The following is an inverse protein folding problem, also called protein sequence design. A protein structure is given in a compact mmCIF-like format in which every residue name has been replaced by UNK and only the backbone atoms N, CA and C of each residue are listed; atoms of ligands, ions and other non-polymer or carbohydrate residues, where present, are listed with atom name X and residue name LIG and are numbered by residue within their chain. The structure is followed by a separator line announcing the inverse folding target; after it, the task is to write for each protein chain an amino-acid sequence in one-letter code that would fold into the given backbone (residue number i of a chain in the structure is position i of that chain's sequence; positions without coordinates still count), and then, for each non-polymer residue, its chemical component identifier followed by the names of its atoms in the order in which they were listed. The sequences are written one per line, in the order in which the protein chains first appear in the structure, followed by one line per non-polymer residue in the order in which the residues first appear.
data_IF_066620776438
#
_entry.id   IF_066620776438
#
_cell.length_a   1.000
_cell.length_b   1.000
_cell.length_c   1.000
_cell.angle_alpha   90.00
_cell.angle_beta   90.00
_cell.angle_gamma   90.00
#
_symmetry.space_group_name_H-M   'P 1'
#
loop_
_entity.id
_entity.type
_entity.pdbx_description
1 polymer ?
#
# COMPACT_ATOMS: atom_id res chain seq x y z
N UNK A 1 -13.09 14.63 8.76
CA UNK A 1 -12.71 13.08 8.39
C UNK A 1 -10.83 13.16 8.47
N UNK A 2 -9.89 12.51 9.11
CA UNK A 2 -8.32 12.80 8.90
C UNK A 2 -8.41 11.77 7.94
N UNK A 3 -7.81 12.29 7.11
CA UNK A 3 -7.41 11.22 5.90
C UNK A 3 -6.45 10.44 6.16
N UNK A 4 -6.61 9.09 6.55
CA UNK A 4 -5.62 8.49 6.60
C UNK A 4 -4.89 7.70 6.04
N UNK A 5 -4.10 8.35 5.22
CA UNK A 5 -3.15 7.94 4.12
C UNK A 5 -1.61 8.32 4.51
N UNK A 6 -0.94 6.97 3.62
CA UNK A 6 0.45 7.53 3.87
C UNK A 6 1.24 7.75 2.13
N UNK A 7 1.82 9.21 1.72
CA UNK A 7 2.92 8.72 1.00
C UNK A 7 3.99 7.42 0.14
N UNK A 8 3.23 7.34 -0.70
CA UNK A 8 4.66 6.34 -1.13
C UNK A 8 5.01 7.01 -2.65
N UNK A 9 6.74 6.25 -2.97
CA UNK A 9 6.96 6.81 -3.82
C UNK A 9 8.43 5.67 -3.84
N UNK A 10 8.32 5.16 -5.54
CA UNK A 10 9.26 4.44 -5.86
C UNK A 10 9.76 4.30 -7.44
N UNK A 11 10.62 4.06 -8.09
CA UNK A 11 11.19 3.85 -9.39
C UNK A 11 10.72 2.37 -10.18
N UNK A 12 10.10 2.34 -11.24
CA UNK A 12 10.04 1.11 -12.17
C UNK A 12 10.08 1.02 -13.56
N UNK A 13 11.55 0.72 -13.52
CA UNK A 13 11.70 0.71 -15.17
C UNK A 13 11.94 2.28 -15.84
N UNK A 14 12.70 2.87 -14.92
CA UNK A 14 12.84 4.03 -14.73
C UNK A 14 12.32 5.17 -14.89
N UNK A 15 10.82 4.93 -14.58
CA UNK A 15 9.90 6.05 -14.32
C UNK A 15 9.44 6.14 -12.64
N UNK A 16 9.54 7.17 -12.67
CA UNK A 16 9.19 7.33 -11.48
C UNK A 16 7.60 7.49 -10.62
N UNK A 17 7.43 6.83 -9.54
CA UNK A 17 5.72 6.77 -9.28
C UNK A 17 5.63 7.46 -7.90
N UNK A 18 4.96 8.50 -7.72
CA UNK A 18 4.48 9.00 -6.49
C UNK A 18 3.23 9.10 -6.41
N UNK A 19 2.95 8.93 -4.95
CA UNK A 19 1.58 8.64 -4.78
C UNK A 19 1.06 8.33 -3.47
N UNK A 20 -0.37 7.89 -2.92
CA UNK A 20 -0.66 7.92 -1.87
C UNK A 20 -1.31 6.26 -1.76
N UNK A 21 -1.32 6.34 -0.51
CA UNK A 21 -1.99 4.86 -0.11
C UNK A 21 -2.99 4.97 0.76
N UNK A 22 -4.06 4.73 1.37
CA UNK A 22 -5.25 4.77 2.65
C UNK A 22 -5.84 3.19 2.51
N UNK A 23 -5.86 3.21 4.15
CA UNK A 23 -6.52 2.08 4.23
C UNK A 23 -8.12 2.18 3.95
N UNK A 24 -8.74 0.78 3.36
CA UNK A 24 -10.29 1.56 2.85
C UNK A 24 -11.14 0.21 4.06
N UNK A 25 -10.81 -1.34 4.03
CA UNK A 25 -11.26 -2.21 4.65
C UNK A 25 -10.31 -2.92 5.63
N UNK A 26 -10.45 -2.80 6.96
CA UNK A 26 -10.42 -4.20 8.20
C UNK A 26 -11.40 -5.29 7.90
N UNK A 27 -10.45 -6.51 8.62
CA UNK A 27 -10.86 -7.65 8.51
C UNK A 27 -11.73 -7.52 10.07
N UNK A 28 -11.97 -8.96 10.25
CA UNK A 28 -12.83 -9.08 11.47
C UNK A 28 -11.67 -9.58 12.77
N UNK A 29 -10.59 -9.32 12.37
CA UNK A 29 -9.36 -8.93 13.51
C UNK A 29 -8.80 -7.42 13.82
N UNK A 30 -9.78 -6.44 12.42
CA UNK A 30 -9.14 -5.35 12.98
C UNK A 30 -8.10 -4.75 12.54
N UNK A 31 -7.40 -6.02 11.36
CA UNK A 31 -5.75 -5.37 10.46
C UNK A 31 -6.14 -4.93 8.98
N UNK A 32 -5.47 -3.45 8.44
CA UNK A 32 -6.50 -3.27 7.36
C UNK A 32 -6.18 -4.95 6.49
N UNK A 33 -7.31 -5.29 5.18
CA UNK A 33 -7.86 -6.08 4.85
C UNK A 33 -7.49 -5.47 3.40
N UNK A 34 -7.60 -4.15 3.06
CA UNK A 34 -7.34 -3.69 2.06
C UNK A 34 -6.95 -2.01 1.57
N UNK A 35 -6.65 -1.38 0.50
CA UNK A 35 -6.17 -0.47 0.24
C UNK A 35 -6.46 0.37 -0.68
N UNK A 36 -6.85 1.38 -0.62
CA UNK A 36 -6.47 2.06 -2.01
C UNK A 36 -5.68 2.67 -2.32
N UNK A 37 -4.94 2.59 -3.64
CA UNK A 37 -3.81 3.29 -4.02
C UNK A 37 -4.45 4.23 -5.07
N UNK A 38 -3.86 5.32 -5.36
CA UNK A 38 -3.43 6.58 -6.34
C UNK A 38 -1.98 6.63 -6.75
N UNK A 39 -1.56 6.52 -7.63
CA UNK A 39 0.12 7.06 -8.21
C UNK A 39 0.08 7.45 -9.44
N UNK A 40 0.55 8.52 -9.23
CA UNK A 40 1.09 9.80 -10.25
C UNK A 40 -0.78 10.63 -10.46
N UNK A 41 -1.54 10.46 -9.50
CA UNK A 41 -2.82 11.34 -9.50
C UNK A 41 -3.82 10.04 -10.80
N UNK A 42 -3.48 9.07 -10.83
CA UNK A 42 -4.59 7.80 -11.18
C UNK A 42 -4.23 6.99 -10.54
N UNK A 43 -5.93 6.99 -10.49
CA UNK A 43 -6.52 5.25 -9.54
C UNK A 43 -5.34 4.35 -10.24
N UNK A 44 -4.57 3.60 -9.15
CA UNK A 44 -4.09 2.57 -9.51
C UNK A 44 -4.90 1.46 -9.17
N UNK A 45 -6.03 1.36 -8.14
CA UNK A 45 -6.79 -0.20 -7.71
C UNK A 45 -6.57 -0.33 -6.14
N UNK A 46 -7.49 -1.40 -6.00
CA UNK A 46 -7.43 -1.48 -4.22
C UNK A 46 -6.21 -2.47 -4.53
N UNK A 47 -5.36 -2.47 -3.33
CA UNK A 47 -4.47 -3.55 -3.34
C UNK A 47 -4.73 -4.51 -1.83
N UNK A 48 -4.61 -5.81 -1.80
CA UNK A 48 -4.97 -6.68 -1.06
C UNK A 48 -3.72 -7.66 -1.07
N UNK A 49 -3.91 -8.52 0.10
CA UNK A 49 -2.66 -9.31 0.37
C UNK A 49 -3.59 -10.66 0.47
N UNK A 50 -3.11 -11.42 -0.52
CA UNK A 50 -3.52 -12.93 -0.32
C UNK A 50 -2.02 -13.58 -0.52
N UNK A 51 -2.00 -14.42 1.02
CA UNK A 51 -0.78 -14.85 1.46
C UNK A 51 0.37 -13.96 1.62
N UNK A 52 1.43 -15.01 0.69
CA UNK A 52 2.44 -13.92 0.49
C UNK A 52 2.46 -13.00 -0.22
N UNK A 53 1.25 -13.05 -1.37
CA UNK A 53 1.00 -11.94 -2.40
C UNK A 53 0.55 -10.62 -2.18
N UNK A 54 1.01 -9.71 -2.70
CA UNK A 54 0.25 -8.27 -3.08
C UNK A 54 -0.73 -8.79 -4.64
N UNK A 55 -2.19 -8.59 -4.22
CA UNK A 55 -2.98 -8.17 -5.36
C UNK A 55 -3.37 -6.93 -5.38
N UNK A 56 -4.02 -6.93 -7.17
CA UNK A 56 -4.68 -5.25 -7.24
C UNK A 56 -5.70 -5.69 -7.85
N UNK A 57 -6.43 -4.88 -7.38
CA UNK A 57 -8.10 -4.82 -8.51
C UNK A 57 -8.07 -4.89 -9.92
N UNK A 58 -7.43 -3.88 -10.40
CA UNK A 58 -7.59 -3.50 -11.72
C UNK A 58 -6.22 -4.11 -12.37
N UNK A 59 -6.49 -4.54 -13.92
CA UNK A 59 -5.24 -5.32 -14.59
C UNK A 59 -4.12 -4.51 -14.43
N UNK A 60 -2.89 -4.83 -13.75
CA UNK A 60 -1.39 -4.00 -13.43
C UNK A 60 0.02 -5.18 -14.15
N UNK A 61 0.71 -4.48 -14.01
CA UNK A 61 1.90 -6.11 -13.42
C UNK A 61 2.27 -6.33 -12.47
N UNK A 62 2.46 -7.31 -12.37
CA UNK A 62 2.41 -7.88 -10.88
C UNK A 62 3.80 -7.74 -9.93
N UNK A 63 4.57 -7.15 -10.70
CA UNK A 63 5.86 -6.92 -10.14
C UNK A 63 5.67 -5.45 -9.76
N UNK A 64 4.34 -4.68 -10.62
CA UNK A 64 4.23 -3.42 -9.89
C UNK A 64 3.82 -3.02 -8.97
N UNK A 65 2.31 -3.95 -8.58
CA UNK A 65 1.94 -4.38 -7.63
C UNK A 65 2.48 -4.97 -6.68
N UNK A 66 3.54 -5.95 -6.34
CA UNK A 66 4.63 -6.29 -5.32
C UNK A 66 5.06 -5.00 -4.67
N UNK A 67 6.20 -3.93 -5.83
CA UNK A 67 6.40 -2.40 -5.74
C UNK A 67 5.75 -1.60 -4.62
N UNK A 68 4.60 -1.69 -4.92
CA UNK A 68 3.13 -0.77 -3.69
C UNK A 68 3.61 -1.94 -2.79
N UNK A 69 2.88 -2.63 -2.91
CA UNK A 69 3.24 -3.91 -1.61
C UNK A 69 3.95 -3.60 -0.30
N UNK A 70 5.24 -3.50 -1.16
CA UNK A 70 6.23 -3.36 -0.56
C UNK A 70 6.37 -2.36 -0.08
N UNK A 71 6.20 -0.98 -0.73
CA UNK A 71 5.95 0.22 0.48
C UNK A 71 5.28 0.12 1.54
N UNK A 72 4.27 -0.40 1.27
CA UNK A 72 2.57 -0.84 2.31
C UNK A 72 3.63 -1.37 3.12
N UNK A 73 4.04 -2.80 3.20
CA UNK A 73 5.27 -3.65 4.06
C UNK A 73 5.77 -2.61 5.11
N UNK A 74 6.84 -1.97 4.34
CA UNK A 74 7.70 -0.86 5.01
C UNK A 74 7.26 0.02 5.89
N UNK A 75 5.92 0.89 5.59
CA UNK A 75 5.49 2.16 5.87
C UNK A 75 5.09 1.17 7.80
N UNK A 76 4.18 0.21 7.44
CA UNK A 76 3.82 -0.77 8.77
C UNK A 76 4.87 -1.21 9.58
N UNK A 77 6.05 -1.65 8.95
CA UNK A 77 7.12 -2.26 9.27
C UNK A 77 7.94 -1.32 10.43
N UNK A 78 7.83 0.55 9.89
CA UNK A 78 8.40 1.38 10.65
C UNK A 78 7.75 1.88 11.71
N UNK A 79 6.47 2.08 11.44
CA UNK A 79 5.17 2.15 12.46
C UNK A 79 4.96 0.97 13.51
N UNK A 80 5.76 0.07 13.51
CA UNK A 80 5.86 -0.76 14.58
C UNK A 80 7.29 -0.53 15.60
N UNK A 81 8.36 -0.16 14.64
CA UNK A 81 9.54 0.11 15.22
C UNK A 81 9.33 1.47 16.22
N UNK A 82 8.65 2.41 15.41
CA UNK A 82 8.91 4.09 16.29
C UNK A 82 7.37 3.58 16.97
N UNK A 83 7.09 2.71 17.73
CA UNK A 83 5.85 2.09 18.64
C UNK A 83 6.91 1.97 20.16
N UNK A 84 6.91 2.97 20.90
CA UNK A 84 8.01 3.24 21.95
C UNK A 84 7.63 1.66 22.88
N UNK A 85 7.98 0.63 23.25
CA UNK A 85 8.12 -0.34 24.28
C UNK A 85 7.75 0.25 25.78
N UNK A 86 6.23 0.19 25.54
CA UNK A 86 5.73 0.48 26.91
C UNK A 86 6.27 -0.63 28.28
#
# INVERSE_FOLDING_TARGET
MTENFFPVSFTYHGVAYEGRVSPEHTDDQGNTSSYHVVLNNVFFGYMSRNGRHWQVSEQRPAELAEMVGFCIDNYYEKLLQDEPHQ
#
